data_IF_495061093030
#
_entry.id   IF_495061093030
#
_cell.length_a   1.000
_cell.length_b   1.000
_cell.length_c   1.000
_cell.angle_alpha   90.00
_cell.angle_beta   90.00
_cell.angle_gamma   90.00
#
_symmetry.space_group_name_H-M   'P 1'
#
loop_
_entity.id
_entity.type
_entity.pdbx_description
1 polymer ?
#
# COMPACT_ATOMS: atom_id res chain seq x y z
N UNK A 1 18.79 3.26 -17.02
CA UNK A 1 20.14 3.75 -17.73
C UNK A 1 19.62 4.19 -18.66
N UNK A 2 18.91 4.11 -19.41
CA UNK A 2 18.30 4.91 -20.45
C UNK A 2 17.52 6.20 -19.90
N UNK A 3 17.05 5.87 -18.63
CA UNK A 3 15.53 7.19 -18.83
C UNK A 3 16.71 7.97 -18.46
N UNK A 4 17.84 8.02 -18.14
CA UNK A 4 18.61 8.85 -17.32
C UNK A 4 20.07 9.32 -19.20
N UNK A 5 20.02 8.58 -19.49
CA UNK A 5 20.51 9.00 -21.01
C UNK A 5 19.69 9.85 -21.88
N UNK A 6 18.37 9.92 -22.13
CA UNK A 6 17.13 10.86 -22.39
C UNK A 6 17.35 12.33 -21.73
N UNK A 7 17.66 12.68 -20.32
CA UNK A 7 18.10 13.78 -19.76
C UNK A 7 19.08 14.12 -19.99
N UNK A 8 20.10 12.85 -20.32
CA UNK A 8 21.65 13.82 -20.78
C UNK A 8 22.01 14.12 -22.00
N UNK A 9 21.09 13.76 -22.87
CA UNK A 9 21.49 14.03 -23.98
C UNK A 9 20.84 15.34 -24.76
N UNK A 10 19.63 15.67 -24.16
CA UNK A 10 19.08 17.21 -24.47
C UNK A 10 19.96 18.47 -23.34
N UNK A 11 20.67 17.55 -22.45
CA UNK A 11 21.35 18.72 -21.58
C UNK A 11 22.36 19.56 -22.20
N UNK A 12 22.12 20.67 -22.01
CA UNK A 12 23.38 21.53 -22.37
C UNK A 12 23.15 22.07 -24.08
N UNK A 13 21.83 21.48 -24.74
CA UNK A 13 21.16 21.71 -25.66
C UNK A 13 20.40 23.37 -26.32
N UNK A 14 20.81 24.51 -26.90
CA UNK A 14 20.16 25.59 -27.02
C UNK A 14 19.06 25.23 -27.58
N UNK A 15 17.72 26.22 -26.57
CA UNK A 15 16.36 26.17 -27.71
C UNK A 15 16.33 26.63 -28.72
N UNK A 16 16.15 25.85 -29.99
CA UNK A 16 15.42 25.78 -31.19
C UNK A 16 15.15 24.80 -32.05
N UNK A 17 15.17 24.75 -33.06
CA UNK A 17 14.97 23.12 -33.88
C UNK A 17 16.54 22.79 -34.10
N UNK A 18 17.48 21.49 -33.37
CA UNK A 18 18.05 20.73 -32.99
C UNK A 18 18.14 19.21 -33.31
N UNK A 19 18.58 19.08 -34.55
CA UNK A 19 18.73 17.67 -35.26
C UNK A 19 19.65 16.74 -34.57
N UNK A 20 20.53 17.36 -34.01
CA UNK A 20 21.53 16.64 -33.84
C UNK A 20 21.68 15.77 -32.44
N UNK A 21 20.33 16.22 -31.54
CA UNK A 21 20.17 15.02 -30.48
C UNK A 21 18.73 14.59 -30.53
N UNK A 22 18.30 14.81 -31.49
CA UNK A 22 16.90 13.84 -32.22
C UNK A 22 16.90 12.36 -31.98
N UNK A 23 18.38 11.84 -33.39
CA UNK A 23 18.47 10.66 -33.42
C UNK A 23 19.27 9.69 -32.30
N UNK A 24 19.56 10.54 -31.60
CA UNK A 24 19.93 9.81 -30.24
C UNK A 24 19.16 9.13 -28.86
N UNK A 25 17.86 10.68 -28.63
CA UNK A 25 16.82 10.58 -28.03
C UNK A 25 16.02 10.19 -28.34
N UNK A 26 15.13 9.60 -29.31
CA UNK A 26 14.04 8.99 -30.00
C UNK A 26 14.52 7.53 -28.98
N UNK A 27 15.43 6.52 -29.83
CA UNK A 27 15.71 5.18 -29.61
C UNK A 27 15.79 4.83 -27.85
N UNK A 28 16.43 5.59 -27.06
CA UNK A 28 16.22 6.14 -25.45
C UNK A 28 14.60 6.26 -25.15
N UNK A 29 13.98 7.05 -25.61
CA UNK A 29 12.92 6.92 -25.47
C UNK A 29 12.20 5.52 -25.76
N UNK A 30 12.33 5.21 -26.59
CA UNK A 30 11.12 4.31 -27.09
C UNK A 30 11.91 2.61 -25.92
N UNK A 31 12.85 2.44 -26.11
CA UNK A 31 13.42 1.49 -25.41
C UNK A 31 12.32 1.52 -23.85
N UNK A 32 13.24 2.72 -22.93
CA UNK A 32 12.83 3.15 -22.04
C UNK A 32 11.26 3.26 -21.68
N UNK A 33 10.10 3.30 -22.83
CA UNK A 33 8.82 2.94 -22.65
C UNK A 33 8.42 1.29 -22.76
N UNK A 34 9.36 0.82 -23.44
CA UNK A 34 9.13 -0.81 -23.46
C UNK A 34 9.58 -1.52 -22.49
N UNK A 35 10.64 -0.88 -21.94
CA UNK A 35 11.05 -1.68 -20.83
C UNK A 35 9.79 -1.21 -19.90
N UNK A 36 9.44 -0.31 -19.74
CA UNK A 36 8.39 -0.36 -18.40
C UNK A 36 6.93 -1.08 -19.04
N UNK A 37 6.66 -0.96 -19.98
CA UNK A 37 5.28 -1.82 -20.25
C UNK A 37 5.96 -2.97 -19.87
N UNK A 38 7.65 -3.84 -20.50
CA UNK A 38 7.39 -5.32 -20.02
C UNK A 38 7.34 -5.59 -18.69
N UNK A 39 7.96 -4.52 -17.29
CA UNK A 39 8.36 -4.63 -15.87
C UNK A 39 6.88 -4.77 -15.47
N UNK A 40 6.01 -3.89 -15.62
CA UNK A 40 4.52 -3.52 -15.71
C UNK A 40 3.51 -4.81 -15.65
N UNK A 41 3.70 -5.21 -16.50
CA UNK A 41 3.29 -6.10 -17.30
C UNK A 41 3.47 -7.75 -16.70
N UNK A 42 4.93 -7.57 -16.90
CA UNK A 42 5.37 -8.94 -16.11
C UNK A 42 4.66 -8.83 -14.13
N UNK A 43 4.88 -7.54 -13.62
CA UNK A 43 4.47 -6.87 -12.48
C UNK A 43 3.12 -7.82 -12.24
N UNK A 44 2.42 -7.62 -12.92
CA UNK A 44 0.79 -7.72 -12.92
C UNK A 44 0.05 -9.02 -13.27
N UNK A 45 1.01 -9.87 -14.23
CA UNK A 45 0.93 -11.14 -14.15
C UNK A 45 1.01 -11.92 -12.90
N UNK A 46 2.56 -11.35 -12.33
CA UNK A 46 2.88 -12.07 -11.13
C UNK A 46 2.14 -12.11 -10.42
N UNK A 47 1.36 -11.17 -9.47
CA UNK A 47 0.35 -10.34 -8.64
C UNK A 47 -0.97 -11.33 -9.29
N UNK A 48 -1.53 -11.75 -10.37
CA UNK A 48 -2.48 -12.54 -10.71
C UNK A 48 -2.63 -14.04 -10.28
N UNK A 49 -1.26 -13.91 -10.89
CA UNK A 49 -0.64 -15.38 -9.98
C UNK A 49 -0.49 -15.94 -8.86
N UNK A 50 -0.49 -14.59 -7.91
CA UNK A 50 0.10 -14.94 -7.01
C UNK A 50 -0.85 -16.05 -5.68
N UNK A 51 -0.27 -17.11 -5.07
CA UNK A 51 -0.90 -17.93 -4.78
C UNK A 51 -0.91 -17.38 -2.69
N UNK A 52 -1.15 -16.77 -1.70
CA UNK A 52 -0.92 -16.81 -0.20
C UNK A 52 -1.60 -17.53 0.36
N UNK A 53 -0.67 -18.44 1.17
CA UNK A 53 -1.01 -19.09 2.58
C UNK A 53 -1.53 -18.25 3.81
N UNK A 54 -2.74 -18.14 3.75
CA UNK A 54 -3.45 -17.64 4.60
C UNK A 54 -3.31 -18.40 5.82
N UNK A 55 -3.04 -19.38 6.02
CA UNK A 55 -2.51 -19.83 7.55
C UNK A 55 -1.39 -19.26 8.30
N UNK A 56 -0.71 -19.07 7.49
CA UNK A 56 0.79 -18.96 7.79
C UNK A 56 0.90 -17.26 8.20
N UNK A 57 0.03 -16.33 6.99
CA UNK A 57 -0.12 -15.32 7.44
C UNK A 57 -1.12 -14.56 8.65
N UNK A 58 -1.80 -15.47 8.51
CA UNK A 58 -2.77 -15.72 9.80
C UNK A 58 -2.08 -15.55 11.35
N UNK A 59 -1.21 -16.88 11.20
CA UNK A 59 -0.39 -17.38 12.06
C UNK A 59 0.64 -16.10 12.36
N UNK A 60 1.61 -15.38 11.37
CA UNK A 60 2.24 -14.43 11.65
C UNK A 60 1.97 -13.41 12.89
N UNK A 61 0.78 -13.00 11.72
CA UNK A 61 0.15 -12.01 12.62
C UNK A 61 -0.18 -11.53 13.94
N UNK A 62 -0.53 -12.81 14.99
CA UNK A 62 -0.64 -13.31 16.15
C UNK A 62 0.49 -13.37 16.87
N UNK A 63 1.97 -13.32 15.98
CA UNK A 63 3.42 -13.70 16.96
C UNK A 63 4.00 -12.51 17.20
N UNK A 64 4.92 -12.31 17.38
CA UNK A 64 6.39 -11.18 17.73
C UNK A 64 5.41 -10.06 18.35
N UNK A 65 4.27 -10.28 19.40
CA UNK A 65 3.77 -8.86 19.75
C UNK A 65 3.17 -7.57 18.66
N UNK A 66 3.11 -8.03 17.51
CA UNK A 66 2.28 -7.39 16.73
C UNK A 66 1.01 -6.51 17.01
N UNK A 67 0.60 -7.00 17.67
CA UNK A 67 -1.03 -6.03 18.06
C UNK A 67 -0.58 -5.95 19.67
N UNK A 68 0.50 -5.32 20.35
CA UNK A 68 0.61 -5.15 21.31
C UNK A 68 0.44 -3.56 21.66
N UNK A 69 0.16 -2.50 20.56
CA UNK A 69 -0.16 -1.81 20.16
C UNK A 69 -1.65 -1.08 20.64
N UNK A 70 -2.36 -1.95 20.15
CA UNK A 70 -3.71 -2.38 20.54
C UNK A 70 -4.25 -2.32 21.94
N UNK A 71 -3.43 -3.14 22.12
CA UNK A 71 -3.32 -3.37 24.01
C UNK A 71 -3.07 -2.21 24.68
N UNK A 72 -1.78 -1.60 24.15
CA UNK A 72 -1.90 -0.41 24.83
C UNK A 72 -2.88 1.36 24.16
N UNK A 73 -3.66 0.95 23.42
CA UNK A 73 -4.78 1.76 23.33
C UNK A 73 -5.95 1.49 23.67
N UNK A 74 -6.13 0.01 24.24
CA UNK A 74 -7.38 -0.28 24.72
C UNK A 74 -7.12 0.17 25.91
N UNK A 75 -6.33 0.00 26.70
CA UNK A 75 -5.70 0.65 28.17
C UNK A 75 -6.21 2.15 27.80
N UNK A 76 -5.76 2.80 27.51
CA UNK A 76 -6.06 4.32 27.45
C UNK A 76 -7.60 4.69 27.07
N UNK A 77 -7.85 3.78 26.54
CA UNK A 77 -9.63 3.99 26.34
C UNK A 77 -10.20 3.62 27.15
N UNK A 78 -10.04 2.39 28.06
CA UNK A 78 -10.73 1.82 28.92
C UNK A 78 -10.55 2.67 30.44
N UNK A 79 -9.10 2.89 30.97
CA UNK A 79 -8.98 3.05 32.38
C UNK A 79 -8.55 4.83 32.32
N UNK A 80 -8.62 5.73 30.98
CA UNK A 80 -8.34 6.74 30.86
C UNK A 80 -7.19 7.26 30.74
N UNK A 81 -5.76 6.41 30.98
CA UNK A 81 -4.50 6.49 31.56
C UNK A 81 -3.89 7.52 30.10
N UNK A 82 -2.82 8.39 30.51
CA UNK A 82 -2.08 8.84 29.58
C UNK A 82 -1.63 7.51 28.83
N UNK A 83 -1.17 7.80 27.32
CA UNK A 83 -0.53 6.77 26.46
C UNK A 83 0.62 6.40 26.79
N UNK A 84 1.64 6.98 27.30
CA UNK A 84 2.63 6.97 27.87
C UNK A 84 2.72 6.04 29.01
N UNK A 85 1.48 5.86 29.79
CA UNK A 85 1.84 5.46 31.08
C UNK A 85 1.37 3.70 30.63
N UNK A 86 -0.27 3.64 29.51
CA UNK A 86 -0.55 2.46 28.95
C UNK A 86 0.68 1.84 28.27
N UNK A 87 1.50 2.25 27.74
CA UNK A 87 2.62 2.21 26.61
C UNK A 87 4.16 1.45 27.99
N UNK A 88 3.83 2.16 28.97
CA UNK A 88 4.95 1.29 29.47
C UNK A 88 3.98 -0.09 30.30
N UNK A 89 3.17 0.36 30.59
CA UNK A 89 2.61 -0.85 30.93
C UNK A 89 2.70 -2.28 30.68
N UNK A 90 2.76 -2.12 28.91
CA UNK A 90 2.67 -3.00 27.73
C UNK A 90 4.04 -3.67 27.60
N UNK A 91 5.07 -2.21 27.69
CA UNK A 91 5.79 -2.87 27.35
C UNK A 91 6.62 -3.61 28.52
N UNK A 92 6.69 -3.04 29.72
CA UNK A 92 7.08 -4.22 31.06
C UNK A 92 6.39 -5.61 30.25
N UNK A 93 4.92 -5.57 30.04
CA UNK A 93 4.35 -7.05 29.86
C UNK A 93 5.03 -8.32 29.16
N UNK A 94 5.70 -7.27 27.90
CA UNK A 94 6.38 -7.79 26.40
C UNK A 94 7.48 -8.05 27.13
N UNK A 95 8.43 -7.79 28.00
CA UNK A 95 9.73 -7.89 28.47
C UNK A 95 9.64 -9.18 29.29
N UNK A 96 8.31 -8.98 30.49
CA UNK A 96 8.14 -10.26 31.24
C UNK A 96 7.79 -11.61 30.03
N UNK A 97 6.68 -11.40 29.19
CA UNK A 97 6.65 -12.37 28.45
C UNK A 97 7.95 -13.01 27.88
N UNK A 98 8.17 -12.32 26.82
CA UNK A 98 9.79 -12.74 26.51
C UNK A 98 10.69 -13.46 27.29
N UNK A 99 11.06 -12.77 28.43
CA UNK A 99 11.60 -13.50 29.38
C UNK A 99 11.22 -15.02 30.11
N UNK A 100 10.15 -15.23 30.02
CA UNK A 100 9.59 -16.62 29.93
C UNK A 100 9.22 -17.31 29.05
N UNK A 101 9.88 -16.92 27.76
CA UNK A 101 9.04 -17.59 26.29
C UNK A 101 7.94 -17.60 26.48
N UNK A 102 7.15 -16.80 26.65
CA UNK A 102 5.56 -17.00 26.31
C UNK A 102 4.66 -15.70 25.64
N UNK A 103 3.55 -15.85 25.80
CA UNK A 103 2.90 -14.73 25.07
C UNK A 103 2.57 -13.84 26.16
N UNK A 104 2.08 -12.66 26.20
CA UNK A 104 1.48 -11.67 27.18
C UNK A 104 -0.21 -12.23 27.50
N UNK A 105 -0.34 -12.75 28.68
CA UNK A 105 -1.41 -13.27 29.46
C UNK A 105 -1.79 -12.23 30.58
N UNK A 106 -3.44 -12.69 31.25
CA UNK A 106 -4.21 -11.54 31.66
C UNK A 106 -3.16 -11.24 32.73
N UNK A 107 -2.60 -12.52 33.49
CA UNK A 107 -1.61 -12.00 34.70
C UNK A 107 -0.52 -11.27 34.91
N UNK A 108 0.36 -11.58 33.62
CA UNK A 108 1.59 -10.79 33.19
C UNK A 108 1.31 -9.37 33.25
N UNK A 109 -0.04 -8.87 32.66
CA UNK A 109 -0.43 -7.56 32.19
C UNK A 109 -1.05 -7.12 33.43
N UNK A 110 -1.74 -8.02 34.56
CA UNK A 110 -2.27 -7.06 35.84
C UNK A 110 -1.33 -7.13 36.79
N UNK A 111 -0.13 -8.03 36.63
CA UNK A 111 1.14 -8.00 37.42
C UNK A 111 1.44 -6.64 37.13
N UNK A 112 2.14 -6.54 36.11
CA UNK A 112 2.90 -5.58 35.47
C UNK A 112 2.01 -4.13 35.57
N UNK A 113 0.60 -3.84 35.67
CA UNK A 113 -0.42 -2.90 35.91
C UNK A 113 0.10 -2.40 37.30
N UNK A 114 0.32 -3.28 37.91
CA UNK A 114 0.20 -3.14 39.61
C UNK A 114 1.77 -2.50 40.44
N UNK A 115 2.37 -2.78 39.75
CA UNK A 115 3.64 -2.47 39.36
C UNK A 115 3.80 -0.76 38.60
N UNK A 116 3.18 -0.25 37.98
CA UNK A 116 3.23 1.05 37.56
C UNK A 116 2.11 2.12 38.26
N UNK A 117 1.03 1.34 38.39
CA UNK A 117 -0.08 1.84 38.69
C UNK A 117 -0.18 1.89 40.48
N UNK A 118 0.12 0.69 41.06
CA UNK A 118 -0.09 0.09 42.42
C UNK A 118 -1.39 -0.38 42.74
N UNK A 119 -2.03 -0.75 41.10
CA UNK A 119 -3.29 -0.97 41.52
C UNK A 119 -3.72 -2.03 39.73
N UNK A 120 -4.38 -3.25 39.76
CA UNK A 120 -4.86 -3.60 38.48
C UNK A 120 -5.55 -2.89 37.68
N UNK A 121 -5.90 -3.21 36.41
CA UNK A 121 -6.22 -2.59 35.65
C UNK A 121 -7.97 -3.01 35.74
N UNK A 122 -9.20 -2.40 35.16
CA UNK A 122 -10.56 -2.66 35.42
C UNK A 122 -10.98 -3.67 34.06
N UNK A 123 -9.75 -3.90 32.90
CA UNK A 123 -9.96 -4.74 31.52
C UNK A 123 -10.28 -5.95 32.29
N UNK A 124 -11.45 -6.85 31.91
CA UNK A 124 -10.96 -8.54 31.87
C UNK A 124 -10.09 -9.49 31.01
N UNK A 125 -10.06 -10.52 31.12
CA UNK A 125 -9.26 -11.54 30.60
C UNK A 125 -9.70 -11.45 28.86
N UNK A 126 -11.13 -11.66 28.78
CA UNK A 126 -11.47 -11.40 27.46
C UNK A 126 -11.17 -10.20 26.97
N UNK A 127 -11.05 -9.22 27.48
CA UNK A 127 -10.79 -7.96 26.88
C UNK A 127 -9.31 -7.66 26.20
N UNK A 128 -8.73 -8.14 27.25
CA UNK A 128 -7.61 -8.66 26.66
C UNK A 128 -6.81 -9.62 26.28
N UNK A 129 -7.59 -11.00 25.60
CA UNK A 129 -7.53 -11.61 24.23
C UNK A 129 -7.95 -10.58 22.90
N UNK A 130 -9.50 -10.22 23.53
CA UNK A 130 -9.52 -9.37 22.00
C UNK A 130 -8.97 -8.31 21.58
N UNK A 131 -8.09 -7.73 22.73
CA UNK A 131 -7.38 -6.87 22.15
C UNK A 131 -5.33 -7.21 21.68
N UNK A 132 -5.42 -8.47 22.10
CA UNK A 132 -4.33 -9.25 21.17
C UNK A 132 -4.68 -9.86 20.11
N UNK A 133 -5.74 -9.61 20.05
CA UNK A 133 -6.61 -10.40 18.45
C UNK A 133 -6.11 -9.60 17.07
N UNK A 134 -5.37 -10.30 16.19
CA UNK A 134 -5.13 -9.91 14.93
C UNK A 134 -6.13 -9.41 14.15
N UNK A 135 -7.04 -9.95 14.52
CA UNK A 135 -8.58 -9.95 14.18
C UNK A 135 -9.08 -8.17 14.37
N UNK A 136 -9.46 -8.59 15.88
CA UNK A 136 -9.32 -6.85 16.32
C UNK A 136 -8.41 -5.69 16.18
N UNK A 137 -7.42 -6.22 16.09
CA UNK A 137 -6.44 -5.01 15.76
C UNK A 137 -6.61 -4.21 14.18
N UNK A 138 -6.84 -5.45 13.47
CA UNK A 138 -7.99 -4.70 12.04
C UNK A 138 -8.56 -4.48 12.22
N UNK A 139 -9.98 -4.44 12.43
CA UNK A 139 -11.18 -4.51 12.77
C UNK A 139 -11.26 -2.94 13.09
N UNK A 140 -10.54 -2.51 14.37
CA UNK A 140 -10.97 -0.92 14.92
C UNK A 140 -10.37 -0.03 13.87
N UNK A 141 -9.36 -0.50 13.23
CA UNK A 141 -8.77 0.57 12.45
C UNK A 141 -9.47 1.51 11.00
N UNK A 142 -10.55 2.09 11.71
CA UNK A 142 -11.65 2.49 10.60
C UNK A 142 -11.47 3.92 10.16
N UNK A 143 -10.34 4.56 10.79
CA UNK A 143 -9.39 5.89 10.02
C UNK A 143 -9.58 5.65 8.87
N UNK A 144 -9.55 6.81 7.46
CA UNK A 144 -9.35 7.08 6.31
C UNK A 144 -8.08 6.35 6.18
N UNK A 145 -7.78 5.27 5.13
CA UNK A 145 -6.94 4.64 4.88
C UNK A 145 -6.43 3.76 6.04
N UNK A 146 -7.30 3.22 6.99
CA UNK A 146 -7.14 1.74 8.04
C UNK A 146 -7.25 0.74 7.38
N UNK A 147 -6.94 -0.04 8.23
CA UNK A 147 -7.08 -1.22 7.45
C UNK A 147 -8.04 -2.11 8.07
N UNK A 148 -9.77 -1.67 8.30
CA UNK A 148 -10.58 -2.46 8.49
C UNK A 148 -11.44 -2.70 7.59
N UNK A 149 -11.98 -3.54 7.29
CA UNK A 149 -12.94 -4.69 5.97
C UNK A 149 -13.88 -3.18 5.46
N UNK A 150 -14.08 -2.22 6.34
CA UNK A 150 -14.96 -1.24 5.52
C UNK A 150 -13.61 -0.20 4.91
N UNK A 151 -12.66 0.05 5.32
CA UNK A 151 -11.99 1.33 5.18
C UNK A 151 -11.33 0.58 3.53
N UNK A 152 -10.65 -1.02 4.28
CA UNK A 152 -10.15 -1.11 2.51
C UNK A 152 -11.37 -1.45 1.32
N UNK A 153 -12.42 -1.51 1.36
CA UNK A 153 -13.33 -2.11 0.79
C UNK A 153 -13.94 -0.82 0.19
N UNK A 154 -13.91 0.51 0.85
CA UNK A 154 -13.78 1.57 0.71
C UNK A 154 -12.78 2.25 -0.48
N UNK A 155 -11.52 2.20 0.10
CA UNK A 155 -10.27 2.42 -1.16
C UNK A 155 -10.51 1.58 -2.12
N UNK A 156 -10.85 0.30 -1.83
CA UNK A 156 -10.46 -0.41 -3.38
C UNK A 156 -12.02 -0.18 -4.13
N UNK A 157 -13.15 0.43 -3.81
CA UNK A 157 -14.34 1.34 -4.62
C UNK A 157 -13.48 2.32 -5.61
N UNK A 158 -12.69 3.42 -4.40
CA UNK A 158 -11.99 4.44 -5.49
C UNK A 158 -11.11 3.42 -6.93
N UNK A 159 -10.36 3.00 -6.41
CA UNK A 159 -9.21 2.45 -7.08
C UNK A 159 -10.01 1.99 -8.59
N UNK A 160 -11.33 1.12 -8.68
CA UNK A 160 -12.26 0.67 -9.39
C UNK A 160 -12.91 1.36 -10.12
N UNK A 161 -13.57 2.94 -10.09
CA UNK A 161 -13.73 4.38 -10.35
C UNK A 161 -12.47 4.34 -10.93
N UNK A 162 -11.58 4.74 -10.33
CA UNK A 162 -10.18 5.19 -11.43
C UNK A 162 -9.59 4.51 -12.77
N UNK A 163 -10.04 3.11 -12.21
CA UNK A 163 -9.99 2.05 -13.59
C UNK A 163 -10.90 2.15 -14.92
N UNK A 164 -11.50 2.09 -14.49
CA UNK A 164 -13.46 2.56 -15.28
C UNK A 164 -12.82 3.72 -15.71
N UNK A 165 -12.59 5.00 -15.08
CA UNK A 165 -12.42 6.34 -16.20
C UNK A 165 -11.16 6.03 -16.82
N UNK A 166 -9.85 5.28 -16.64
CA UNK A 166 -8.49 5.57 -17.16
C UNK A 166 -9.25 4.41 -18.55
N UNK A 167 -9.96 3.32 -18.35
CA UNK A 167 -10.03 2.51 -19.25
C UNK A 167 -11.11 3.40 -20.46
N UNK A 168 -11.98 4.15 -19.72
CA UNK A 168 -13.10 5.10 -21.06
C UNK A 168 -12.12 5.82 -21.55
N UNK A 169 -10.80 6.30 -20.96
CA UNK A 169 -10.06 7.49 -21.79
C UNK A 169 -9.68 7.00 -22.83
N UNK A 170 -8.90 5.62 -22.39
CA UNK A 170 -8.05 4.89 -23.46
C UNK A 170 -8.45 4.25 -24.50
N UNK A 171 -9.72 3.89 -24.79
CA UNK A 171 -10.76 3.85 -25.46
C UNK A 171 -10.95 5.02 -26.70
N UNK A 172 -11.42 6.07 -25.58
CA UNK A 172 -11.79 7.36 -26.48
C UNK A 172 -10.54 8.10 -27.08
N UNK A 173 -8.92 7.73 -26.96
CA UNK A 173 -7.79 8.38 -27.11
C UNK A 173 -7.53 8.07 -28.01
N UNK A 174 -7.42 6.15 -28.56
CA UNK A 174 -7.57 5.45 -29.47
C UNK A 174 -8.20 5.81 -30.79
N UNK A 175 -9.59 5.88 -30.41
CA UNK A 175 -10.48 5.82 -31.16
C UNK A 175 -10.62 7.60 -31.87
N UNK A 176 -10.19 8.30 -31.79
CA UNK A 176 -9.60 9.65 -31.85
C UNK A 176 -8.50 9.59 -33.14
N UNK A 177 -7.12 9.05 -32.57
CA UNK A 177 -6.10 8.36 -33.40
C UNK A 177 -6.42 7.72 -34.65
N UNK A 178 -7.29 6.63 -34.25
CA UNK A 178 -7.48 5.93 -35.42
C UNK A 178 -8.71 6.72 -36.40
N UNK A 179 -9.64 7.49 -36.37
CA UNK A 179 -10.37 8.59 -36.76
C UNK A 179 -9.45 9.43 -38.01
N UNK A 180 -8.52 10.17 -37.05
CA UNK A 180 -7.44 10.92 -37.86
C UNK A 180 -6.56 10.66 -38.85
N UNK A 181 -6.41 8.82 -38.62
CA UNK A 181 -5.56 8.05 -38.99
C UNK A 181 -6.57 8.11 -40.79
N UNK A 182 -7.71 7.32 -40.55
CA UNK A 182 -8.79 6.84 -41.38
C UNK A 182 -9.32 7.94 -42.78
N UNK A 183 -8.96 9.32 -41.54
CA UNK A 183 -9.63 10.81 -42.70
C UNK A 183 -8.17 10.99 -43.46
N UNK A 184 -7.22 11.22 -43.03
CA UNK A 184 -5.49 11.60 -43.67
C UNK A 184 -5.73 10.38 -44.53
N UNK A 185 -6.23 8.76 -44.54
CA UNK A 185 -6.10 7.90 -45.83
C UNK A 185 -6.90 8.61 -46.61
N UNK A 186 -8.32 8.98 -46.32
CA UNK A 186 -9.15 9.05 -47.41
C UNK A 186 -8.60 10.63 -47.78
N UNK A 187 -7.96 11.41 -47.23
CA UNK A 187 -8.10 12.64 -48.04
C UNK A 187 -6.47 12.18 -49.22
N UNK A 188 -5.70 11.52 -49.23
CA UNK A 188 -4.40 11.31 -49.41
C UNK A 188 -4.63 10.72 -50.99
N UNK A 189 -5.87 9.55 -50.83
CA UNK A 189 -6.14 8.64 -51.71
C UNK A 189 -7.20 9.61 -52.78
N UNK A 190 -7.83 10.62 -52.62
CA UNK A 190 -8.90 11.41 -53.11
C UNK A 190 -7.75 12.47 -53.69
N UNK A 191 -6.74 12.53 -53.09
CA UNK A 191 -5.73 13.84 -53.95
C UNK A 191 -5.12 12.89 -55.07
N UNK A 192 -4.92 11.51 -54.85
CA UNK A 192 -4.03 10.75 -56.14
C UNK A 192 -4.68 10.52 -57.20
N UNK A 193 -6.58 10.48 -56.80
CA UNK A 193 -7.45 10.06 -57.47
C UNK A 193 -7.88 11.45 -58.87
N UNK A 194 -7.18 12.34 -58.15
CA UNK A 194 -7.87 13.92 -58.66
C UNK A 194 -6.74 14.30 -60.02
#
# INVERSE_FOLDING_TARGET
AQSIGVFTAIHNTPFGDINDVEDDLQPLILTTMLDANRAVSLFANTLRSAEFNLQSLRKRAGENFITVTELADTIVRREGLPFRVAHQIVGKSVRMAVSKNSEITFDILQECSKEVLGRGLSLTELEVEAALSPENFIAVRTVFGGTAPSETRRALQVEREYESSDAAWLVKEHGQIESAAAKLSELVEKYRAG
#
